data_IF_314289407227
#
_entry.id   IF_314289407227
#
_cell.length_a   1.000
_cell.length_b   1.000
_cell.length_c   1.000
_cell.angle_alpha   90.00
_cell.angle_beta   90.00
_cell.angle_gamma   90.00
#
_symmetry.space_group_name_H-M   'P 1'
#
loop_
_entity.id
_entity.type
_entity.pdbx_description
1 polymer ?
#
# COMPACT_ATOMS: atom_id res chain seq x y z
N UNK A 1 6.85 7.26 -18.03
CA UNK A 1 5.48 7.07 -17.68
C UNK A 1 5.27 7.05 -16.19
N UNK A 2 3.82 7.49 -16.10
CA UNK A 2 3.80 8.03 -14.40
C UNK A 2 3.07 7.08 -14.02
N UNK A 3 3.74 6.95 -12.27
CA UNK A 3 3.27 6.11 -11.78
C UNK A 3 1.88 7.37 -10.67
N UNK A 4 0.88 6.69 -10.35
CA UNK A 4 0.19 7.40 -9.64
C UNK A 4 0.41 7.33 -8.19
N UNK A 5 1.49 6.19 -8.12
CA UNK A 5 1.79 6.25 -6.48
C UNK A 5 3.30 7.38 -6.55
N UNK A 6 3.36 8.43 -5.90
CA UNK A 6 4.43 9.09 -5.51
C UNK A 6 5.56 8.44 -4.49
N UNK A 7 5.63 8.39 -3.48
CA UNK A 7 6.28 7.58 -2.43
C UNK A 7 5.49 7.17 -1.21
N UNK A 8 6.37 5.85 -0.91
CA UNK A 8 5.90 5.10 0.63
C UNK A 8 6.20 5.96 1.49
N UNK A 9 5.96 6.08 2.53
CA UNK A 9 5.86 6.72 3.80
C UNK A 9 6.07 5.82 4.78
N UNK A 10 5.49 5.00 5.32
CA UNK A 10 6.15 4.22 6.35
C UNK A 10 5.19 3.06 5.96
N UNK A 11 5.52 1.43 6.93
CA UNK A 11 5.08 0.89 6.25
C UNK A 11 4.48 -0.55 7.83
N UNK A 12 3.45 -0.89 7.89
CA UNK A 12 3.11 -1.80 9.46
C UNK A 12 2.75 -3.30 8.95
N UNK A 13 2.23 -4.23 10.37
CA UNK A 13 1.79 -5.00 10.25
C UNK A 13 0.54 -4.97 10.58
N UNK A 14 -0.20 -6.02 10.00
CA UNK A 14 -1.84 -5.80 10.50
C UNK A 14 -2.48 -7.02 10.18
N UNK A 15 -3.53 -7.25 11.33
CA UNK A 15 -3.76 -8.67 11.27
C UNK A 15 -5.66 -8.51 10.59
N UNK A 16 -5.42 -9.34 9.35
CA UNK A 16 -6.69 -9.34 9.08
C UNK A 16 -7.34 -10.79 9.36
N UNK A 17 -8.45 -10.47 9.53
CA UNK A 17 -9.30 -11.29 10.38
C UNK A 17 -10.26 -12.20 9.33
N UNK A 18 -10.50 -11.73 7.90
CA UNK A 18 -10.71 -12.37 6.89
C UNK A 18 -9.75 -13.46 5.91
N UNK A 19 -8.52 -13.47 6.72
CA UNK A 19 -7.72 -13.97 6.12
C UNK A 19 -7.11 -14.77 7.07
N UNK A 20 -7.22 -14.46 8.17
CA UNK A 20 -6.54 -15.40 9.81
C UNK A 20 -5.05 -15.26 9.49
N UNK A 21 -4.50 -13.95 9.37
CA UNK A 21 -3.46 -14.08 8.98
C UNK A 21 -2.90 -12.51 9.37
N UNK A 22 -1.32 -12.07 9.37
CA UNK A 22 -1.21 -10.65 9.08
C UNK A 22 -0.15 -10.75 8.05
N UNK A 23 -0.86 -9.29 7.84
CA UNK A 23 0.03 -9.24 5.82
C UNK A 23 0.84 -7.75 6.39
N UNK A 24 1.20 -7.42 5.67
CA UNK A 24 1.75 -5.90 5.59
C UNK A 24 1.59 -5.12 4.63
N UNK A 25 1.17 -3.95 5.42
CA UNK A 25 0.68 -2.74 5.12
C UNK A 25 1.36 -1.64 4.69
N UNK A 26 1.45 -0.89 3.70
CA UNK A 26 2.08 0.50 3.42
C UNK A 26 1.77 1.75 3.20
N UNK A 27 2.00 2.85 3.86
CA UNK A 27 1.35 4.05 3.83
C UNK A 27 1.98 4.77 2.89
N UNK A 28 0.47 4.97 1.44
CA UNK A 28 1.64 5.42 0.32
C UNK A 28 0.29 7.25 -0.04
N UNK A 29 1.03 7.85 -0.34
CA UNK A 29 0.96 9.11 -1.13
C UNK A 29 0.52 9.30 -2.63
N UNK A 30 -0.65 9.07 -2.54
CA UNK A 30 -0.78 9.56 -4.30
C UNK A 30 -0.87 10.90 -4.46
N UNK A 31 -0.58 11.07 -5.54
CA UNK A 31 -0.99 12.50 -5.63
C UNK A 31 -1.84 13.27 -5.46
N UNK A 32 -1.86 14.66 -5.22
CA UNK A 32 -3.15 15.20 -4.88
C UNK A 32 -3.88 14.63 -3.55
N UNK A 33 -4.24 13.53 -2.76
CA UNK A 33 -4.64 12.96 -2.63
C UNK A 33 -3.98 12.69 -0.59
N UNK A 34 -4.73 12.27 -0.35
CA UNK A 34 -4.51 12.14 1.36
C UNK A 34 -3.25 10.75 1.37
N UNK A 35 -2.65 10.25 2.44
CA UNK A 35 -1.95 8.90 2.08
C UNK A 35 -2.85 8.16 2.70
N UNK A 36 -2.53 6.76 1.98
CA UNK A 36 -3.65 5.78 2.27
C UNK A 36 -2.80 4.52 3.11
N UNK A 37 -3.03 3.73 3.67
CA UNK A 37 -2.54 2.13 3.94
C UNK A 37 -2.94 1.36 2.72
N UNK A 38 -2.62 0.91 2.47
CA UNK A 38 -2.64 -0.78 1.09
C UNK A 38 -1.78 -1.59 1.65
N UNK A 39 -2.66 -2.67 1.24
CA UNK A 39 -1.68 -4.53 1.49
C UNK A 39 -0.65 -3.62 0.35
N UNK A 40 0.47 -4.74 0.92
CA UNK A 40 2.13 -4.63 0.43
C UNK A 40 1.82 -4.98 -1.11
N UNK A 41 1.03 -6.36 -1.24
CA UNK A 41 0.72 -6.77 -2.44
C UNK A 41 0.07 -5.95 -3.83
N UNK A 42 -0.66 -5.20 -2.49
CA UNK A 42 -1.76 -4.33 -3.69
C UNK A 42 -0.64 -3.60 -4.62
N UNK A 43 0.38 -3.02 -3.64
CA UNK A 43 1.08 -2.00 -4.00
C UNK A 43 2.25 -2.79 -5.10
N UNK A 44 2.26 -3.73 -5.10
CA UNK A 44 3.40 -4.45 -6.18
C UNK A 44 2.66 -4.47 -6.96
N UNK A 45 1.08 -4.81 -7.52
CA UNK A 45 0.35 -5.09 -8.91
C UNK A 45 -0.01 -3.71 -9.33
N UNK A 46 -0.04 -2.93 -8.34
CA UNK A 46 0.03 -1.27 -9.31
C UNK A 46 1.26 -1.42 -9.71
N UNK A 47 2.89 -1.38 -9.08
CA UNK A 47 3.57 -1.16 -10.06
C UNK A 47 4.34 -1.95 -11.12
N UNK A 48 3.08 -2.88 -11.36
CA UNK A 48 4.14 -4.12 -11.81
C UNK A 48 3.47 -3.69 -13.61
N UNK A 49 2.22 -2.78 -13.84
CA UNK A 49 1.70 -2.72 -14.63
C UNK A 49 2.57 -1.49 -15.92
#
# INVERSE_FOLDING_TARGET
MNNPLSVIKNTRQSYRKDLQKVITEVQVQFKDEQPAWIPYETLLAINAR
#
